data_IF_692083680812
#
_entry.id   IF_692083680812
#
_cell.length_a   1.000
_cell.length_b   1.000
_cell.length_c   1.000
_cell.angle_alpha   90.00
_cell.angle_beta   90.00
_cell.angle_gamma   90.00
#
_symmetry.space_group_name_H-M   'P 1'
#
loop_
_entity.id
_entity.type
_entity.pdbx_description
1 polymer ?
#
# COMPACT_ATOMS: atom_id res chain seq x y z
N UNK A 1 59.54 18.46 20.51
CA UNK A 1 59.73 19.07 19.05
C UNK A 1 59.55 18.04 18.07
N UNK A 2 60.23 16.67 18.51
CA UNK A 2 60.44 15.64 17.65
C UNK A 2 58.73 15.35 17.04
N UNK A 3 57.46 15.59 18.07
CA UNK A 3 56.14 14.63 17.51
C UNK A 3 55.86 15.77 16.53
N UNK A 4 56.14 17.21 16.69
CA UNK A 4 55.95 17.98 15.44
C UNK A 4 56.41 17.58 14.15
N UNK A 5 57.57 17.13 14.05
CA UNK A 5 57.91 17.00 12.79
C UNK A 5 57.45 16.01 12.36
N UNK A 6 57.31 14.78 12.79
CA UNK A 6 56.49 13.84 12.43
C UNK A 6 54.91 13.82 12.09
N UNK A 7 54.71 14.55 12.36
CA UNK A 7 53.04 15.04 12.37
C UNK A 7 52.88 16.09 10.75
N UNK A 8 54.26 16.73 10.67
CA UNK A 8 53.83 17.28 9.19
C UNK A 8 54.39 16.10 8.06
N UNK A 9 55.32 15.51 8.06
CA UNK A 9 55.71 14.39 6.91
C UNK A 9 54.17 13.62 6.45
N UNK A 10 52.94 12.96 7.65
CA UNK A 10 52.35 12.03 7.74
C UNK A 10 51.20 12.82 7.59
N UNK A 11 50.76 13.87 7.39
CA UNK A 11 49.72 14.69 7.36
C UNK A 11 48.88 13.90 6.28
N UNK A 12 48.85 13.83 5.28
CA UNK A 12 48.13 12.65 4.41
C UNK A 12 47.71 11.43 4.78
N UNK A 13 48.66 10.68 5.49
CA UNK A 13 48.06 9.25 6.30
C UNK A 13 47.03 9.86 7.02
N UNK A 14 47.25 10.90 7.94
CA UNK A 14 46.14 10.85 9.00
C UNK A 14 44.81 11.62 8.26
N UNK A 15 44.98 12.53 7.12
CA UNK A 15 43.75 13.16 6.63
C UNK A 15 42.95 11.63 6.14
N UNK A 16 43.84 10.65 5.56
CA UNK A 16 43.20 9.52 4.39
C UNK A 16 42.51 8.36 5.64
N UNK A 17 43.06 8.39 7.05
CA UNK A 17 42.37 7.98 8.24
C UNK A 17 41.27 8.59 8.72
N UNK A 18 41.40 9.53 8.78
CA UNK A 18 40.13 10.53 9.18
C UNK A 18 39.15 10.37 8.22
N UNK A 19 39.23 10.47 7.15
CA UNK A 19 38.47 10.20 6.10
C UNK A 19 37.51 9.09 5.65
N UNK A 20 38.50 7.57 6.62
CA UNK A 20 37.76 6.62 6.26
C UNK A 20 37.64 6.54 7.94
N UNK A 21 37.58 7.20 8.48
CA UNK A 21 36.84 6.91 9.74
C UNK A 21 35.76 8.03 9.85
N UNK A 22 35.40 8.88 9.18
CA UNK A 22 34.47 9.99 8.59
C UNK A 22 33.14 9.36 7.94
N UNK A 23 33.67 8.42 6.51
CA UNK A 23 32.88 7.39 5.95
C UNK A 23 32.36 5.94 6.86
N UNK A 24 33.34 5.66 7.91
CA UNK A 24 32.65 4.27 7.75
C UNK A 24 31.49 4.79 9.14
N UNK A 25 31.68 6.34 10.30
CA UNK A 25 30.70 6.39 10.77
C UNK A 25 29.63 6.79 10.36
N UNK A 26 29.54 7.26 8.71
CA UNK A 26 28.52 7.84 7.85
C UNK A 26 27.64 6.70 7.32
N UNK A 27 28.16 5.15 7.19
CA UNK A 27 28.09 4.22 6.84
C UNK A 27 27.36 3.62 7.89
N UNK A 28 27.56 3.82 9.01
CA UNK A 28 27.32 3.04 10.13
C UNK A 28 25.85 4.06 10.81
N UNK A 29 25.61 4.84 10.49
CA UNK A 29 24.14 6.08 10.92
C UNK A 29 23.56 5.66 9.67
N UNK A 30 24.20 5.51 8.68
CA UNK A 30 22.93 4.86 7.50
C UNK A 30 22.35 3.56 7.76
N UNK A 31 22.91 2.62 7.97
CA UNK A 31 22.64 1.64 8.21
C UNK A 31 21.74 1.69 9.73
N UNK A 32 21.67 2.19 10.68
CA UNK A 32 20.75 2.30 11.73
C UNK A 32 19.77 2.60 11.36
N UNK A 33 19.73 4.28 10.71
CA UNK A 33 18.34 4.92 10.11
C UNK A 33 17.56 3.88 9.34
N UNK A 34 17.91 3.39 8.49
CA UNK A 34 17.54 2.53 7.65
C UNK A 34 17.08 1.27 8.34
N UNK A 35 17.41 0.91 9.62
CA UNK A 35 16.92 -0.48 10.66
C UNK A 35 15.41 -0.12 11.05
N UNK A 36 15.91 1.42 11.89
CA UNK A 36 14.83 1.98 12.19
C UNK A 36 13.64 2.34 11.69
N UNK A 37 13.77 2.72 10.55
CA UNK A 37 12.64 2.78 9.46
C UNK A 37 12.17 1.91 8.99
N UNK A 38 12.73 0.78 8.92
CA UNK A 38 11.89 -0.57 8.55
C UNK A 38 11.16 -1.13 9.78
N UNK A 39 12.06 -1.11 10.75
CA UNK A 39 11.20 -1.49 12.15
C UNK A 39 10.02 -0.76 12.32
N UNK A 40 9.71 0.30 12.05
CA UNK A 40 8.48 1.29 12.00
C UNK A 40 7.30 1.14 10.99
N UNK A 41 8.14 0.41 9.86
CA UNK A 41 7.33 0.31 8.20
C UNK A 41 6.14 -1.45 9.07
N UNK A 42 7.07 -2.16 9.47
CA UNK A 42 6.84 -3.34 9.87
C UNK A 42 6.12 -3.38 10.91
N UNK A 43 6.41 -2.99 12.09
CA UNK A 43 5.33 -2.48 12.98
C UNK A 43 3.90 -1.68 12.96
N UNK A 44 4.14 -1.03 11.86
CA UNK A 44 2.75 -0.59 11.44
C UNK A 44 1.88 -1.17 10.80
N UNK A 45 2.41 -2.08 9.89
CA UNK A 45 2.05 -2.73 8.90
C UNK A 45 1.47 -4.20 9.89
N UNK A 46 1.98 -4.83 10.53
CA UNK A 46 1.44 -5.57 11.66
C UNK A 46 0.61 -5.35 12.56
N UNK A 47 0.03 -4.01 12.95
CA UNK A 47 -0.82 -3.61 13.44
C UNK A 47 -1.90 -3.21 12.85
N UNK A 48 -1.65 -3.23 11.63
CA UNK A 48 -3.00 -2.75 10.44
C UNK A 48 -3.32 -4.27 10.02
N UNK A 49 -2.91 -5.36 9.66
CA UNK A 49 -2.94 -6.77 9.70
C UNK A 49 -3.60 -7.01 10.45
N UNK A 50 -3.75 -7.08 11.48
CA UNK A 50 -4.05 -7.70 13.30
C UNK A 50 -5.73 -6.76 12.90
N UNK A 51 -5.61 -5.39 12.77
CA UNK A 51 -7.15 -5.27 12.70
C UNK A 51 -7.76 -5.15 11.58
N UNK A 52 -7.36 -5.35 10.08
CA UNK A 52 -7.89 -5.82 9.08
C UNK A 52 -8.61 -7.40 9.75
N UNK A 53 -7.73 -8.03 9.52
CA UNK A 53 -8.12 -9.73 10.58
C UNK A 53 -9.13 -9.53 11.45
N UNK A 54 -9.63 -8.81 12.47
CA UNK A 54 -10.07 -9.17 13.48
C UNK A 54 -11.33 -8.02 13.32
N UNK A 55 -11.22 -6.98 12.79
CA UNK A 55 -11.84 -5.85 12.91
C UNK A 55 -12.49 -5.40 11.55
N UNK A 56 -11.72 -5.43 10.69
CA UNK A 56 -12.19 -4.81 9.71
C UNK A 56 -12.02 -6.25 8.24
N UNK A 57 -12.58 -7.13 8.47
CA UNK A 57 -12.32 -8.33 7.46
C UNK A 57 -13.40 -7.72 6.46
N UNK A 58 -12.54 -8.14 5.20
CA UNK A 58 -13.45 -7.29 3.80
C UNK A 58 -14.68 -8.58 3.54
N UNK A 59 -14.26 -10.35 3.96
CA UNK A 59 -14.81 -11.54 3.66
C UNK A 59 -16.44 -11.03 4.22
N UNK A 60 -16.30 -11.03 5.70
CA UNK A 60 -17.21 -11.13 6.38
C UNK A 60 -18.27 -9.91 6.33
N UNK A 61 -17.42 -8.71 5.64
CA UNK A 61 -18.25 -7.56 6.07
C UNK A 61 -19.16 -7.84 4.67
N UNK A 62 -19.00 -8.08 3.82
CA UNK A 62 -19.02 -8.85 1.99
C UNK A 62 -20.83 -9.59 2.55
N UNK A 63 -20.36 -10.75 3.08
CA UNK A 63 -21.35 -11.88 3.42
C UNK A 63 -22.40 -10.67 4.50
N UNK A 64 -21.89 -10.14 5.42
CA UNK A 64 -23.16 -9.53 5.94
C UNK A 64 -24.00 -8.65 5.25
N UNK A 65 -23.31 -7.81 4.50
CA UNK A 65 -24.32 -6.95 3.24
C UNK A 65 -24.96 -7.67 2.33
N UNK A 66 -24.67 -8.62 2.17
CA UNK A 66 -25.56 -9.82 1.11
C UNK A 66 -26.71 -10.35 2.28
N UNK A 67 -25.93 -10.51 3.38
CA UNK A 67 -27.20 -12.09 4.39
C UNK A 67 -28.38 -10.40 4.76
N UNK A 68 -28.82 -9.56 4.07
CA UNK A 68 -29.89 -8.93 4.20
C UNK A 68 -29.65 -7.62 4.68
N UNK A 69 -28.62 -6.67 4.88
CA UNK A 69 -28.09 -5.21 4.62
C UNK A 69 -28.22 -4.19 3.34
N UNK A 70 -28.86 -4.91 2.58
CA UNK A 70 -29.32 -4.27 1.07
C UNK A 70 -30.40 -4.14 1.13
N UNK A 71 -31.34 -3.01 0.54
CA UNK A 71 -32.68 -2.84 -0.47
C UNK A 71 -32.72 -3.75 -1.79
N UNK A 72 -31.64 -3.88 -2.37
CA UNK A 72 -31.85 -4.56 -3.55
C UNK A 72 -30.44 -5.15 -3.77
N UNK A 73 -30.18 -5.56 -5.15
CA UNK A 73 -29.25 -6.76 -5.04
C UNK A 73 -27.88 -5.52 -6.29
N UNK A 74 -28.41 -4.41 -6.43
CA UNK A 74 -27.39 -3.15 -7.10
C UNK A 74 -25.97 -3.54 -6.12
N UNK A 75 -24.44 -3.26 -6.69
CA UNK A 75 -23.65 -3.24 -5.96
C UNK A 75 -23.13 -2.14 -5.67
N UNK A 76 -23.64 -0.98 -4.82
CA UNK A 76 -23.58 -0.03 -4.44
C UNK A 76 -23.80 0.36 -3.00
N UNK A 77 -23.36 1.57 -3.01
CA UNK A 77 -23.14 2.24 -1.45
C UNK A 77 -24.84 2.55 -0.99
N UNK A 78 -25.23 3.13 -2.40
CA UNK A 78 -27.33 3.86 -1.95
C UNK A 78 -27.92 2.36 -1.35
N UNK A 79 -27.42 1.21 -2.41
CA UNK A 79 -28.52 0.08 -1.75
C UNK A 79 -28.39 -0.34 -0.66
N UNK A 80 -27.63 0.21 0.24
CA UNK A 80 -27.14 -0.55 1.84
C UNK A 80 -28.28 0.40 2.80
N UNK A 81 -28.81 -0.38 3.76
CA UNK A 81 -29.88 -0.32 4.88
C UNK A 81 -28.61 0.50 5.66
N UNK A 82 -29.19 1.20 6.75
CA UNK A 82 -28.70 2.23 7.41
C UNK A 82 -27.71 1.66 8.15
N UNK A 83 -27.76 0.10 8.79
CA UNK A 83 -26.70 -0.53 9.65
C UNK A 83 -25.76 -0.77 8.80
N UNK A 84 -25.94 -1.20 6.83
CA UNK A 84 -24.98 -1.59 6.04
C UNK A 84 -24.07 -0.71 6.07
N UNK A 85 -24.56 0.66 5.36
CA UNK A 85 -24.08 2.01 5.39
C UNK A 85 -22.95 2.47 6.76
N UNK A 86 -23.54 2.85 7.77
CA UNK A 86 -22.60 2.38 8.93
C UNK A 86 -21.73 1.42 8.98
N UNK A 87 -21.25 0.42 8.20
CA UNK A 87 -20.46 -0.60 8.83
C UNK A 87 -19.53 -0.44 7.16
N UNK A 88 -19.96 -0.07 6.09
CA UNK A 88 -19.00 0.26 5.20
C UNK A 88 -18.43 1.59 5.27
N UNK A 89 -19.00 2.17 5.88
CA UNK A 89 -18.24 3.80 6.53
C UNK A 89 -17.43 3.88 7.69
N UNK A 90 -17.64 2.97 8.30
CA UNK A 90 -16.20 2.37 9.67
C UNK A 90 -15.08 2.16 8.25
N UNK A 91 -15.71 1.09 7.49
CA UNK A 91 -14.09 0.27 6.78
C UNK A 91 -13.79 1.18 6.20
N UNK A 92 -14.23 1.60 5.10
CA UNK A 92 -13.43 2.38 4.52
C UNK A 92 -12.93 3.80 5.11
N UNK A 93 -13.42 4.43 6.09
CA UNK A 93 -12.83 5.04 7.37
C UNK A 93 -11.38 4.52 7.56
N UNK A 94 -11.24 3.32 8.23
CA UNK A 94 -10.09 2.98 8.35
C UNK A 94 -9.22 2.55 7.25
N UNK A 95 -9.38 2.56 6.21
CA UNK A 95 -8.64 2.17 4.73
C UNK A 95 -8.09 3.62 4.47
N UNK A 96 -8.84 4.78 4.23
CA UNK A 96 -8.95 6.28 4.11
C UNK A 96 -8.12 6.75 4.80
N UNK A 97 -7.91 6.09 6.49
CA UNK A 97 -7.03 6.95 7.25
C UNK A 97 -5.46 5.86 7.01
N UNK A 98 -5.77 4.61 6.81
CA UNK A 98 -4.02 3.73 7.15
C UNK A 98 -3.47 3.58 6.06
N UNK A 99 -4.00 3.41 4.87
CA UNK A 99 -2.97 3.23 3.55
C UNK A 99 -2.50 4.56 3.15
N UNK A 100 -2.42 5.87 3.05
CA UNK A 100 -1.51 6.56 3.10
C UNK A 100 -0.28 7.00 3.80
N UNK A 101 -0.64 6.27 4.98
CA UNK A 101 -0.18 6.39 6.61
C UNK A 101 1.53 5.15 5.78
N UNK A 102 0.72 3.76 5.27
CA UNK A 102 1.15 2.72 5.42
C UNK A 102 2.21 2.98 4.02
N UNK A 103 1.81 3.63 2.48
CA UNK A 103 2.39 4.06 1.77
C UNK A 103 3.31 5.28 2.15
N UNK A 104 3.62 6.36 2.87
CA UNK A 104 4.03 7.25 3.41
C UNK A 104 5.24 6.40 4.18
N UNK A 105 5.19 5.22 5.14
CA UNK A 105 6.31 4.89 5.95
C UNK A 105 7.17 3.53 4.56
N UNK A 106 6.05 2.90 3.94
CA UNK A 106 6.57 2.36 2.45
C UNK A 106 7.99 3.24 2.12
N UNK A 107 7.83 4.65 1.94
CA UNK A 107 8.48 5.23 0.74
C UNK A 107 9.67 6.28 1.86
N UNK A 108 9.91 5.33 2.54
CA UNK A 108 11.44 5.97 3.81
C UNK A 108 12.33 4.69 3.84
N UNK A 109 11.83 3.61 3.30
CA UNK A 109 12.34 2.10 3.09
C UNK A 109 12.62 1.94 1.59
N UNK A 110 11.92 2.74 0.63
CA UNK A 110 11.84 2.65 -0.65
C UNK A 110 13.53 3.50 -1.12
N UNK A 111 13.99 2.97 -2.17
CA UNK A 111 14.93 3.66 -3.42
C UNK A 111 14.53 5.40 -3.66
N UNK A 112 13.17 4.98 -4.01
CA UNK A 112 12.45 6.64 -4.63
C UNK A 112 11.77 7.13 -2.99
N UNK A 113 12.35 7.79 -2.28
CA UNK A 113 11.67 8.23 -1.14
C UNK A 113 10.71 9.33 -1.91
N UNK A 114 10.68 9.86 -2.65
CA UNK A 114 9.41 10.95 -3.20
C UNK A 114 8.10 9.96 -3.65
N UNK A 115 8.23 8.80 -3.64
CA UNK A 115 7.30 8.22 -4.02
C UNK A 115 6.44 7.54 -2.65
N UNK A 116 5.47 9.00 -2.12
CA UNK A 116 4.75 8.66 -0.85
C UNK A 116 3.23 8.92 -1.45
N UNK A 117 2.51 9.12 -2.51
CA UNK A 117 1.38 9.00 -2.96
C UNK A 117 0.43 7.88 -3.26
N UNK A 118 -0.46 7.26 -2.31
CA UNK A 118 -1.75 6.36 -3.06
C UNK A 118 -2.09 6.70 -4.02
N UNK A 119 -2.66 6.01 -5.21
CA UNK A 119 -3.74 6.04 -5.84
C UNK A 119 -4.36 5.30 -6.25
N UNK A 120 -5.72 5.46 -5.60
CA UNK A 120 -6.55 3.71 -6.47
C UNK A 120 -6.97 4.16 -7.63
N UNK A 121 -7.01 3.02 -8.78
CA UNK A 121 -7.60 3.30 -9.55
C UNK A 121 -9.13 2.80 -10.08
N UNK A 122 -10.26 2.78 -10.90
CA UNK A 122 -10.90 2.07 -11.44
C UNK A 122 -10.78 1.81 -12.97
N UNK A 123 -10.73 1.43 -13.64
CA UNK A 123 -10.52 0.91 -15.09
C UNK A 123 -11.40 0.30 -15.87
N UNK A 124 -11.69 0.77 -17.06
CA UNK A 124 -12.27 0.19 -18.11
C UNK A 124 -11.64 -1.42 -18.52
N UNK A 125 -12.67 -2.33 -19.52
CA UNK A 125 -11.58 -3.07 -19.84
C UNK A 125 -10.80 -3.26 -21.15
N UNK A 126 -10.31 -1.61 -21.54
CA UNK A 126 -9.28 -1.10 -22.50
C UNK A 126 -8.25 -0.06 -21.66
N UNK A 127 -7.98 -0.60 -20.38
CA UNK A 127 -7.32 -0.11 -19.60
C UNK A 127 -7.20 1.43 -19.07
N UNK A 128 -8.66 2.35 -19.54
CA UNK A 128 -8.55 3.71 -19.56
C UNK A 128 -9.35 4.15 -18.30
N UNK A 129 -8.44 4.91 -17.55
CA UNK A 129 -8.40 5.41 -16.20
C UNK A 129 -10.11 6.27 -16.20
N UNK A 130 -11.10 5.22 -15.58
CA UNK A 130 -12.25 5.91 -15.21
C UNK A 130 -12.27 6.70 -14.04
N UNK A 131 -11.69 6.24 -13.15
CA UNK A 131 -12.10 6.60 -11.65
C UNK A 131 -10.55 7.05 -11.17
N UNK A 132 -10.45 7.43 -10.34
CA UNK A 132 -8.86 8.15 -9.28
C UNK A 132 -9.24 8.31 -8.08
N UNK A 133 -9.04 7.19 -6.89
CA UNK A 133 -9.25 7.91 -6.05
C UNK A 133 -7.56 8.36 -5.32
N UNK A 134 -7.42 9.29 -3.96
CA UNK A 134 -6.42 9.68 -3.88
C UNK A 134 -6.71 10.55 -2.19
N UNK A 135 -5.36 10.77 -1.04
CA UNK A 135 -6.10 10.73 -0.10
C UNK A 135 -7.05 12.37 0.40
N UNK A 136 -7.13 13.37 -0.63
CA UNK A 136 -7.68 14.41 -0.77
C UNK A 136 -9.69 14.15 -0.93
N UNK A 137 -9.65 12.72 -1.66
CA UNK A 137 -11.37 12.37 -1.97
C UNK A 137 -11.57 11.93 -0.79
N UNK A 138 -10.73 11.52 -0.01
CA UNK A 138 -11.84 10.99 1.95
C UNK A 138 -12.56 9.61 1.24
N UNK A 139 -13.34 9.38 2.18
CA UNK A 139 -13.84 7.93 2.33
C UNK A 139 -15.17 8.88 1.40
N UNK A 140 -15.75 9.53 1.05
CA UNK A 140 -16.51 9.74 -0.18
C UNK A 140 -16.48 9.81 -1.56
N UNK A 141 -15.10 9.80 -1.69
CA UNK A 141 -14.05 9.47 -2.87
C UNK A 141 -14.82 7.69 -2.90
N UNK A 142 -14.22 7.09 -2.31
CA UNK A 142 -14.70 5.64 -2.59
C UNK A 142 -16.72 5.43 -2.88
N UNK A 143 -16.99 6.08 -1.90
CA UNK A 143 -18.43 5.74 -1.74
C UNK A 143 -18.83 6.48 -3.34
N UNK A 144 -18.58 7.50 -3.92
CA UNK A 144 -18.71 8.21 -4.99
C UNK A 144 -18.24 6.45 -6.05
N UNK A 145 -17.63 6.11 -5.70
CA UNK A 145 -17.13 5.53 -7.30
C UNK A 145 -17.51 4.29 -7.19
N UNK A 146 -18.05 3.59 -5.88
CA UNK A 146 -18.68 2.34 -5.87
C UNK A 146 -20.14 2.19 -6.11
N UNK A 147 -20.65 3.54 -5.93
CA UNK A 147 -21.90 4.13 -6.49
C UNK A 147 -22.20 4.11 -8.14
N UNK A 148 -21.21 4.82 -8.06
CA UNK A 148 -21.39 5.49 -9.91
C UNK A 148 -20.82 4.07 -10.63
N UNK A 149 -19.60 3.25 -10.46
CA UNK A 149 -19.59 1.83 -10.94
C UNK A 149 -20.02 0.77 -10.64
N UNK A 150 -20.89 0.91 -9.74
CA UNK A 150 -21.33 -0.65 -9.11
C UNK A 150 -20.53 -1.67 -8.69
N UNK A 151 -19.60 -0.79 -7.75
CA UNK A 151 -18.00 -1.99 -7.12
C UNK A 151 -18.18 -1.27 -5.81
N UNK A 152 -19.25 -1.45 -4.95
CA UNK A 152 -18.90 -1.54 -4.03
C UNK A 152 -18.33 -3.19 -3.16
N UNK A 153 -18.76 -4.10 -3.24
CA UNK A 153 -18.14 -5.82 -2.96
C UNK A 153 -16.38 -6.03 -3.62
N UNK A 154 -16.53 -5.25 -4.83
CA UNK A 154 -14.94 -5.34 -5.21
C UNK A 154 -14.21 -4.30 -4.64
N UNK A 155 -14.56 -3.29 -4.18
CA UNK A 155 -13.85 -2.15 -3.67
C UNK A 155 -13.41 -3.04 -1.95
N UNK A 156 -14.37 -3.28 -1.46
CA UNK A 156 -14.23 -3.83 -0.19
C UNK A 156 -12.86 -4.97 -0.01
N UNK A 157 -13.52 -6.03 -0.81
CA UNK A 157 -12.69 -7.15 -1.42
C UNK A 157 -10.80 -6.32 -1.72
N UNK A 158 -10.90 -5.57 -2.47
CA UNK A 158 -9.68 -5.34 -3.25
C UNK A 158 -9.05 -4.25 -1.87
N UNK A 159 -9.61 -3.56 -0.68
CA UNK A 159 -8.96 -3.07 -0.09
C UNK A 159 -8.29 -3.94 1.13
N UNK A 160 -9.37 -5.19 1.32
CA UNK A 160 -8.90 -6.01 2.31
C UNK A 160 -7.16 -6.46 1.98
N UNK A 161 -7.12 -6.76 0.38
CA UNK A 161 -5.96 -7.03 -0.13
C UNK A 161 -4.60 -6.25 -0.17
N UNK A 162 -4.88 -5.23 -0.49
CA UNK A 162 -3.81 -3.97 -1.01
C UNK A 162 -3.16 -3.45 0.13
N UNK A 163 -3.02 -3.91 1.38
CA UNK A 163 -1.66 -3.63 2.02
C UNK A 163 -0.75 -4.35 2.31
N UNK A 164 -1.36 -5.74 1.79
CA UNK A 164 0.19 -6.92 1.94
C UNK A 164 0.60 -6.81 0.29
N UNK A 165 -0.22 -6.57 -0.84
CA UNK A 165 0.30 -5.70 -1.84
C UNK A 165 1.61 -4.93 -1.65
N UNK A 166 0.84 -3.59 -1.26
CA UNK A 166 1.79 -2.16 -0.80
C UNK A 166 3.59 -3.33 -0.14
N UNK A 167 3.02 -3.46 0.62
CA UNK A 167 4.22 -4.24 1.93
C UNK A 167 4.97 -4.64 0.84
N UNK A 168 4.44 -5.91 -0.13
CA UNK A 168 5.98 -6.40 -0.67
C UNK A 168 5.72 -6.34 -2.18
N UNK A 169 5.70 -5.11 -2.52
CA UNK A 169 5.63 -4.23 -3.20
C UNK A 169 5.24 -4.77 -5.09
N UNK A 170 4.01 -5.61 -4.73
CA UNK A 170 3.62 -6.65 -5.78
C UNK A 170 2.83 -5.43 -6.63
N UNK A 171 2.29 -5.74 -8.06
CA UNK A 171 1.46 -5.03 -8.35
C UNK A 171 -0.34 -6.06 -8.32
N UNK A 172 -1.22 -4.63 -8.52
CA UNK A 172 -2.23 -5.50 -7.80
C UNK A 172 -3.77 -5.04 -9.01
N UNK A 173 -4.11 -6.34 -9.33
CA UNK A 173 -5.29 -6.04 -10.69
C UNK A 173 -6.08 -6.63 -9.84
N UNK A 174 -7.34 -6.53 -9.66
CA UNK A 174 -8.67 -6.91 -9.09
C UNK A 174 -9.44 -6.57 -10.35
N UNK A 175 -10.27 -7.52 -10.83
CA UNK A 175 -11.00 -7.53 -12.09
C UNK A 175 -12.29 -8.18 -11.61
N UNK A 176 -13.47 -7.16 -11.30
CA UNK A 176 -14.52 -7.24 -10.99
C UNK A 176 -14.96 -7.77 -12.51
N UNK A 177 -15.60 -9.45 -12.24
CA UNK A 177 -16.30 -10.20 -13.34
C UNK A 177 -17.54 -9.44 -13.41
N UNK A 178 -18.66 -9.13 -12.73
CA UNK A 178 -19.82 -8.76 -12.77
C UNK A 178 -19.59 -7.25 -14.30
N UNK A 179 -19.20 -6.61 -14.35
CA UNK A 179 -19.10 -5.74 -15.23
C UNK A 179 -17.85 -5.15 -16.02
N UNK A 180 -16.85 -5.95 -15.72
CA UNK A 180 -15.19 -5.92 -16.52
C UNK A 180 -14.48 -4.32 -16.02
N UNK A 181 -14.72 -3.46 -14.91
CA UNK A 181 -14.20 -2.88 -14.52
C UNK A 181 -12.76 -3.81 -13.41
N UNK A 182 -11.66 -2.80 -13.88
CA UNK A 182 -10.35 -3.11 -12.94
C UNK A 182 -10.40 -2.43 -11.75
N UNK A 183 -9.83 -2.68 -10.63
CA UNK A 183 -8.92 -1.90 -9.57
C UNK A 183 -7.73 -2.07 -9.76
N UNK A 184 -7.25 -1.39 -9.34
CA UNK A 184 -5.64 -1.46 -9.49
C UNK A 184 -4.85 -0.04 -8.40
N UNK A 185 -3.75 -0.07 -8.63
CA UNK A 185 -3.28 0.90 -7.65
C UNK A 185 -1.82 1.55 -8.36
N UNK A 186 -1.25 2.69 -8.08
CA UNK A 186 -0.14 3.15 -8.02
C UNK A 186 0.30 3.89 -6.99
N UNK A 187 1.65 3.82 -6.52
CA UNK A 187 2.19 4.96 -5.63
C UNK A 187 3.06 5.88 -6.79
N UNK A 188 2.83 7.17 -6.11
CA UNK A 188 3.42 8.23 -7.38
C UNK A 188 4.10 9.27 -6.69
N UNK A 189 4.73 9.98 -7.07
CA UNK A 189 5.09 11.42 -6.48
C UNK A 189 4.06 12.82 -6.55
N UNK A 190 3.14 12.20 -7.41
CA UNK A 190 2.19 13.36 -7.21
C UNK A 190 1.14 12.63 -7.81
N UNK A 191 0.00 12.31 -7.11
CA UNK A 191 -1.48 11.92 -7.27
C UNK A 191 -2.38 12.51 -8.60
N UNK A 192 -2.37 13.78 -8.55
CA UNK A 192 -2.33 14.48 -10.03
C UNK A 192 -2.13 14.48 -11.06
N UNK A 193 -1.02 13.64 -11.07
CA UNK A 193 -0.06 13.22 -12.36
C UNK A 193 0.04 11.94 -12.65
N UNK A 194 -1.08 11.25 -13.23
CA UNK A 194 -1.71 10.07 -13.28
C UNK A 194 -1.69 9.61 -14.43
N UNK A 195 -0.98 8.84 -15.84
CA UNK A 195 -1.91 8.37 -17.00
C UNK A 195 -3.21 8.38 -16.97
N UNK A 196 -3.65 8.59 -18.16
CA UNK A 196 -5.11 7.93 -18.06
C UNK A 196 -5.00 6.82 -18.64
N UNK A 197 -4.25 5.99 -19.17
CA UNK A 197 -4.47 4.86 -19.85
C UNK A 197 -3.17 3.88 -18.68
N UNK A 198 -3.97 2.93 -18.32
CA UNK A 198 -2.72 2.05 -17.32
C UNK A 198 -2.87 0.81 -17.84
N UNK A 199 -1.72 1.03 -18.60
CA UNK A 199 -1.51 -1.14 -19.80
C UNK A 199 -0.49 -1.59 -18.36
N UNK A 200 -0.93 -2.94 -18.69
CA UNK A 200 -0.77 -3.95 -17.90
C UNK A 200 1.05 -3.79 -18.67
N UNK A 201 1.42 -4.14 -17.57
CA UNK A 201 3.23 -3.92 -17.74
C UNK A 201 3.98 -5.30 -17.83
N UNK A 202 4.96 -5.54 -18.89
CA UNK A 202 5.73 -6.82 -18.27
C UNK A 202 5.86 -6.74 -17.11
N UNK A 203 5.96 -7.79 -15.90
CA UNK A 203 6.56 -7.67 -14.65
C UNK A 203 8.35 -7.88 -14.86
N UNK A 204 9.03 -7.13 -13.79
CA UNK A 204 9.98 -7.44 -13.73
C UNK A 204 10.39 -8.52 -12.60
N UNK A 205 11.15 -8.64 -12.58
CA UNK A 205 11.74 -9.51 -12.33
C UNK A 205 11.85 -10.06 -10.45
N UNK A 206 11.76 -8.56 -9.98
CA UNK A 206 11.53 -8.17 -8.82
C UNK A 206 9.62 -8.29 -8.21
N UNK A 207 8.87 -7.94 -9.43
CA UNK A 207 7.37 -7.78 -9.04
C UNK A 207 7.32 -9.31 -9.30
N UNK A 208 7.40 -10.19 -10.21
CA UNK A 208 7.27 -11.78 -9.87
C UNK A 208 7.65 -12.17 -8.63
N UNK A 209 8.80 -12.13 -7.51
CA UNK A 209 9.07 -12.64 -6.76
C UNK A 209 8.57 -11.89 -5.71
N UNK A 210 7.83 -10.68 -5.78
CA UNK A 210 6.84 -9.77 -4.94
C UNK A 210 5.08 -10.52 -4.89
N UNK A 211 5.16 -10.87 -5.80
CA UNK A 211 3.96 -11.83 -6.29
C UNK A 211 3.56 -13.04 -5.46
N UNK A 212 4.61 -14.02 -5.73
CA UNK A 212 5.17 -15.35 -5.11
C UNK A 212 4.96 -14.95 -3.68
N UNK A 213 4.95 -14.14 -3.21
CA UNK A 213 5.35 -13.74 -1.46
C UNK A 213 3.94 -13.65 -1.04
N UNK A 214 3.30 -12.91 -1.79
CA UNK A 214 1.77 -12.21 -1.84
C UNK A 214 1.25 -13.67 -1.84
N UNK A 215 1.30 -14.46 -2.97
CA UNK A 215 0.34 -15.50 -2.94
C UNK A 215 0.94 -16.95 -1.58
N UNK A 216 2.29 -16.44 -1.39
CA UNK A 216 2.54 -17.53 -0.14
C UNK A 216 2.16 -17.13 1.33
N UNK A 217 1.65 -15.68 1.12
CA UNK A 217 1.68 -15.00 2.75
C UNK A 217 -0.54 -15.73 2.92
N UNK A 218 -0.89 -15.43 1.76
CA UNK A 218 -2.41 -15.96 1.31
C UNK A 218 -2.27 -17.31 1.42
N UNK A 219 -1.57 -18.15 1.12
CA UNK A 219 -2.15 -19.94 1.03
C UNK A 219 -1.77 -19.81 2.92
N UNK A 220 -0.74 -19.51 3.33
CA UNK A 220 -0.62 -19.60 4.66
C UNK A 220 -1.73 -19.22 5.60
N UNK A 221 -2.42 -18.05 5.12
CA UNK A 221 -3.64 -17.75 6.06
C UNK A 221 -4.61 -18.73 5.76
N UNK A 222 -4.83 -19.27 4.49
CA UNK A 222 -6.10 -19.71 4.30
C UNK A 222 -6.07 -21.37 4.91
N UNK A 223 -4.28 -21.79 5.24
CA UNK A 223 -4.35 -23.06 5.76
C UNK A 223 -4.32 -22.64 7.02
N UNK A 224 -4.07 -22.02 7.61
CA UNK A 224 -4.91 -21.45 9.00
C UNK A 224 -5.87 -20.92 9.54
N UNK A 225 -6.92 -20.81 8.24
CA UNK A 225 -8.61 -20.94 8.87
C UNK A 225 -8.90 -21.74 8.51
N UNK A 226 -8.84 -23.24 7.63
CA UNK A 226 -9.38 -24.00 7.61
C UNK A 226 -8.70 -24.92 8.54
N UNK A 227 -8.40 -24.46 9.67
CA UNK A 227 -7.93 -25.20 10.94
C UNK A 227 -9.21 -24.88 12.22
#
# INVERSE_FOLDING_TARGET
>A
MILAASLLDNWKLYAVIGAVGIALITLIAVMINKGKYQARFNGFYKRMDKAITKKFNGNVLIETLLNGLTYDDTNTYKSLKGKGKGKVKKYFEYYVKNLPELVMYKSFISPDKNKNQLVIMILDEYDKVLYKWDKSKKMNGLIKASNKYQMLTPIIAYLSELPLNIKEGAPYRFVNHDNDFRLTYDIVKNAKNVKKKQKEKKLSKAEIKALAKVEKAKSKKLAKAGR
#
